data_IF_424092503544
#
_entry.id   IF_424092503544
#
_cell.length_a   1.000
_cell.length_b   1.000
_cell.length_c   1.000
_cell.angle_alpha   90.00
_cell.angle_beta   90.00
_cell.angle_gamma   90.00
#
_symmetry.space_group_name_H-M   'P 1'
#
loop_
_entity.id
_entity.type
_entity.pdbx_description
1 polymer ?
#
# COMPACT_ATOMS: atom_id res chain seq x y z
N UNK A 1 -20.01 -0.32 34.91
CA UNK A 1 -19.27 0.20 34.08
C UNK A 1 -17.77 0.18 33.65
N UNK A 2 -17.13 -0.23 34.74
CA UNK A 2 -15.86 -0.81 34.30
C UNK A 2 -15.82 -2.26 33.59
N UNK A 3 -16.67 -2.81 33.89
CA UNK A 3 -16.67 -4.13 32.36
C UNK A 3 -17.03 -3.90 31.23
N UNK A 4 -17.64 -3.30 31.31
CA UNK A 4 -18.32 -2.66 29.82
C UNK A 4 -17.22 -1.88 29.25
N UNK A 5 -16.55 -0.88 29.79
CA UNK A 5 -15.38 0.05 29.24
C UNK A 5 -14.16 -0.60 28.66
N UNK A 6 -13.52 -2.03 29.63
CA UNK A 6 -12.55 -2.87 29.23
C UNK A 6 -13.13 -3.17 27.99
N UNK A 7 -14.26 -4.24 27.96
CA UNK A 7 -14.75 -4.42 26.83
C UNK A 7 -15.00 -3.86 25.35
N UNK A 8 -15.91 -2.66 25.53
CA UNK A 8 -15.28 -1.58 24.72
C UNK A 8 -13.55 -1.28 24.24
N UNK A 9 -12.63 -1.35 24.93
CA UNK A 9 -11.32 -0.98 24.78
C UNK A 9 -10.79 -2.37 23.79
N UNK A 10 -11.37 -3.54 24.55
CA UNK A 10 -10.42 -4.97 23.77
C UNK A 10 -11.13 -5.21 22.30
N UNK A 11 -12.71 -4.88 22.16
CA UNK A 11 -13.48 -4.91 20.90
C UNK A 11 -12.30 -3.81 20.06
N UNK A 12 -12.61 -2.45 20.32
CA UNK A 12 -11.74 -1.69 19.88
C UNK A 12 -10.44 -1.84 19.15
N UNK A 13 -9.62 -2.46 19.71
CA UNK A 13 -8.02 -2.88 19.74
C UNK A 13 -7.97 -3.87 18.66
N UNK A 14 -8.82 -4.64 19.21
CA UNK A 14 -8.96 -6.46 18.67
C UNK A 14 -9.31 -6.11 17.02
N UNK A 15 -10.44 -5.42 16.88
CA UNK A 15 -11.14 -5.32 15.78
C UNK A 15 -10.20 -4.22 14.61
N UNK A 16 -10.01 -3.19 15.19
CA UNK A 16 -8.87 -2.57 14.25
C UNK A 16 -7.65 -3.51 13.87
N UNK A 17 -7.02 -4.37 14.75
CA UNK A 17 -5.92 -5.27 14.43
C UNK A 17 -5.98 -6.37 13.32
N UNK A 18 -7.76 -6.80 13.67
CA UNK A 18 -8.04 -7.56 12.42
C UNK A 18 -8.25 -7.39 11.36
N UNK A 19 -8.92 -5.80 11.42
CA UNK A 19 -9.24 -5.42 10.41
C UNK A 19 -7.86 -4.86 9.48
N UNK A 20 -6.80 -5.11 9.88
CA UNK A 20 -5.37 -4.91 9.34
C UNK A 20 -4.83 -5.82 9.13
N UNK A 21 -5.03 -6.87 9.59
CA UNK A 21 -4.34 -7.80 9.68
C UNK A 21 -4.86 -8.94 8.30
N UNK A 22 -6.22 -8.77 8.36
CA UNK A 22 -6.59 -10.00 7.77
C UNK A 22 -6.69 -9.29 5.81
N UNK A 23 -6.70 -7.58 5.96
CA UNK A 23 -6.03 -6.99 4.32
C UNK A 23 -4.90 -6.81 3.70
N UNK A 24 -3.80 -6.86 5.09
CA UNK A 24 -2.10 -7.19 4.72
C UNK A 24 -1.50 -8.47 3.75
N UNK A 25 -2.70 -9.19 5.44
CA UNK A 25 -2.36 -10.81 4.71
C UNK A 25 -2.89 -10.93 3.30
N UNK A 26 -4.17 -10.89 3.25
CA UNK A 26 -4.75 -11.20 1.67
C UNK A 26 -4.12 -10.64 1.10
N UNK A 27 -4.02 -9.25 0.82
CA UNK A 27 -2.40 -8.93 -0.05
C UNK A 27 -1.40 -9.63 -0.48
N UNK A 28 -0.93 -10.51 0.90
CA UNK A 28 0.71 -11.23 0.71
C UNK A 28 0.30 -12.55 0.40
N UNK A 29 -0.97 -13.44 0.55
CA UNK A 29 -1.57 -14.50 -0.26
C UNK A 29 -1.79 -14.59 -1.88
N UNK A 30 -2.33 -13.43 -2.12
CA UNK A 30 -2.82 -12.68 -3.67
C UNK A 30 -1.19 -12.98 -4.42
N UNK A 31 -0.51 -12.23 -3.85
CA UNK A 31 1.23 -12.32 -3.97
C UNK A 31 1.77 -14.02 -4.32
N UNK A 32 1.59 -14.43 -3.16
CA UNK A 32 1.90 -15.79 -3.25
C UNK A 32 1.41 -16.47 -4.19
N UNK A 33 0.33 -16.88 -4.29
CA UNK A 33 -0.63 -17.28 -5.72
C UNK A 33 0.11 -17.16 -6.57
N UNK A 34 0.48 -15.59 -7.01
CA UNK A 34 1.10 -15.34 -8.43
C UNK A 34 2.84 -15.85 -8.37
N UNK A 35 3.23 -16.47 -7.33
CA UNK A 35 4.28 -16.93 -7.42
C UNK A 35 5.68 -16.38 -6.92
N UNK A 36 5.32 -14.89 -6.01
CA UNK A 36 5.98 -14.31 -5.42
C UNK A 36 6.45 -15.28 -4.44
N UNK A 37 7.98 -14.89 -3.70
CA UNK A 37 8.00 -15.01 -2.64
C UNK A 37 8.40 -14.03 -1.34
N UNK A 38 7.78 -14.56 -0.30
CA UNK A 38 8.22 -14.00 0.89
C UNK A 38 8.92 -12.63 1.11
N UNK A 39 8.52 -11.21 1.34
CA UNK A 39 9.96 -10.53 1.26
C UNK A 39 9.71 -9.23 2.55
N UNK A 40 8.66 -8.60 2.71
CA UNK A 40 8.33 -7.95 3.99
C UNK A 40 6.36 -7.60 3.84
N UNK A 41 6.02 -7.97 5.37
CA UNK A 41 4.74 -8.11 5.45
C UNK A 41 4.76 -6.58 6.46
N UNK A 42 3.74 -5.13 5.96
CA UNK A 42 3.53 -4.82 7.01
C UNK A 42 2.39 -4.50 7.77
N UNK A 43 2.49 -4.38 9.03
CA UNK A 43 0.93 -3.94 9.37
C UNK A 43 1.29 -2.88 10.24
N UNK A 44 0.27 -2.22 10.07
CA UNK A 44 0.76 -0.65 10.86
C UNK A 44 2.28 -0.14 10.82
N UNK A 45 2.62 -0.48 12.14
CA UNK A 45 3.82 0.08 12.50
C UNK A 45 4.67 -0.95 12.64
N UNK A 46 4.17 -1.92 12.54
CA UNK A 46 5.22 -3.67 12.61
C UNK A 46 5.55 -3.73 10.99
N UNK A 47 6.92 -4.51 10.33
CA UNK A 47 7.35 -4.65 9.70
C UNK A 47 7.77 -6.04 9.61
N UNK A 48 6.89 -6.98 9.30
CA UNK A 48 7.42 -8.92 9.70
C UNK A 48 8.09 -9.10 8.00
N UNK A 49 9.66 -9.40 8.46
CA UNK A 49 10.74 -9.38 7.33
C UNK A 49 11.29 -10.78 7.35
N UNK A 50 12.02 -11.05 6.56
CA UNK A 50 12.87 -12.36 6.20
C UNK A 50 14.26 -12.41 6.57
N UNK A 51 15.21 -12.75 7.50
CA UNK A 51 16.21 -12.73 7.52
C UNK A 51 17.11 -13.86 7.93
N UNK A 52 17.76 -14.89 7.30
CA UNK A 52 18.68 -15.72 7.39
C UNK A 52 17.86 -17.07 7.46
N UNK A 53 16.45 -16.83 6.47
CA UNK A 53 15.53 -17.99 6.82
C UNK A 53 14.83 -17.92 7.98
N UNK A 54 14.58 -16.89 8.90
CA UNK A 54 13.94 -16.57 9.80
C UNK A 54 12.99 -15.53 9.88
N UNK A 55 11.23 -15.77 10.49
CA UNK A 55 10.96 -14.03 9.89
C UNK A 55 11.31 -13.62 11.58
N UNK A 56 11.74 -12.03 11.24
CA UNK A 56 11.76 -11.67 12.28
C UNK A 56 10.82 -10.12 12.28
N UNK A 57 10.39 -9.50 13.36
CA UNK A 57 9.69 -8.26 13.05
C UNK A 57 10.50 -7.14 13.92
N UNK A 58 10.59 -6.00 13.54
CA UNK A 58 10.53 -4.64 13.56
C UNK A 58 9.83 -3.29 13.20
N UNK A 59 9.79 -2.86 13.90
CA UNK A 59 9.07 -1.24 13.66
C UNK A 59 9.66 -0.58 12.68
N UNK A 60 8.61 -0.32 11.77
CA UNK A 60 9.03 0.56 10.36
C UNK A 60 9.47 2.26 10.67
N UNK A 61 10.33 2.19 10.13
CA UNK A 61 11.12 3.49 9.84
C UNK A 61 10.29 4.78 8.99
N UNK A 62 10.70 5.74 9.33
CA UNK A 62 10.50 7.40 8.96
C UNK A 62 10.21 7.13 7.41
N UNK A 63 9.57 6.79 6.41
CA UNK A 63 9.11 6.87 4.85
C UNK A 63 9.17 5.57 4.56
N UNK A 64 9.43 4.68 4.86
CA UNK A 64 9.82 3.27 4.87
C UNK A 64 8.07 2.61 4.22
N UNK A 65 7.18 3.48 4.48
CA UNK A 65 5.79 3.41 3.98
C UNK A 65 5.50 2.73 2.88
N UNK A 66 5.94 3.51 1.78
CA UNK A 66 6.31 3.94 0.44
C UNK A 66 6.10 2.85 -0.67
N UNK A 67 7.45 1.73 0.15
CA UNK A 67 8.17 0.64 -0.41
C UNK A 67 7.64 -1.01 0.00
N UNK A 68 6.60 -0.67 0.89
CA UNK A 68 6.48 -2.16 1.43
C UNK A 68 5.64 -3.03 0.42
N UNK A 69 6.61 -4.16 0.08
CA UNK A 69 5.67 -5.01 -0.68
C UNK A 69 5.70 -6.47 -0.50
N UNK A 70 4.51 -7.09 -0.40
CA UNK A 70 3.98 -8.38 0.51
C UNK A 70 4.73 -9.04 -0.14
N UNK A 71 5.14 -9.25 -1.30
CA UNK A 71 5.53 -10.84 -2.14
C UNK A 71 6.60 -9.67 -3.40
N UNK A 72 7.69 -10.56 -3.24
CA UNK A 72 8.47 -10.24 -4.93
C UNK A 72 9.37 -11.44 -5.53
N UNK A 73 8.56 -11.15 -6.85
CA UNK A 73 9.35 -12.53 -8.40
C UNK A 73 10.09 -12.17 -9.16
N UNK A 74 11.03 -12.64 -9.43
CA UNK A 74 11.93 -12.07 -10.62
C UNK A 74 11.34 -11.18 -11.50
N UNK A 75 10.44 -12.04 -12.30
CA UNK A 75 9.56 -11.67 -13.69
C UNK A 75 8.71 -10.54 -12.84
N UNK A 76 8.13 -9.84 -14.24
CA UNK A 76 7.32 -8.38 -14.00
C UNK A 76 6.02 -9.09 -13.98
N UNK A 77 5.17 -8.38 -13.18
CA UNK A 77 3.80 -8.49 -12.60
C UNK A 77 2.97 -7.80 -13.99
N UNK A 78 2.21 -8.87 -14.23
CA UNK A 78 0.95 -8.08 -15.45
C UNK A 78 0.16 -7.32 -14.75
N UNK A 79 -0.80 -6.65 -15.53
CA UNK A 79 -1.59 -5.66 -15.22
C UNK A 79 -2.93 -5.87 -13.99
N UNK A 80 -3.60 -7.50 -14.75
CA UNK A 80 -4.36 -7.82 -13.93
C UNK A 80 -4.13 -8.94 -12.71
N UNK A 81 -2.41 -9.30 -12.57
CA UNK A 81 -2.31 -9.47 -11.43
C UNK A 81 -2.01 -8.91 -10.14
N UNK A 82 -1.48 -7.31 -10.79
CA UNK A 82 -1.44 -6.67 -9.54
C UNK A 82 -2.87 -5.83 -9.44
N UNK A 83 -3.51 -6.45 -10.28
CA UNK A 83 -5.43 -5.61 -9.98
C UNK A 83 -5.89 -6.32 -8.69
N UNK A 84 -5.92 -7.77 -8.98
CA UNK A 84 -6.33 -8.89 -8.13
C UNK A 84 -5.55 -8.93 -6.66
N UNK A 85 -4.03 -8.80 -6.56
CA UNK A 85 -3.55 -7.91 -5.48
C UNK A 85 -3.69 -6.96 -4.93
N UNK A 86 -3.92 -6.04 -5.71
CA UNK A 86 -4.58 -4.63 -5.07
C UNK A 86 -5.85 -5.36 -4.57
N UNK A 87 -7.03 -5.66 -5.10
CA UNK A 87 -8.28 -6.01 -4.42
C UNK A 87 -8.55 -6.91 -3.67
N UNK A 88 -7.56 -7.78 -3.52
CA UNK A 88 -7.58 -9.04 -2.37
C UNK A 88 -7.59 -8.12 -1.14
N UNK A 89 -7.22 -7.40 -0.26
CA UNK A 89 -7.30 -6.46 0.78
C UNK A 89 -8.50 -6.32 1.25
N UNK A 90 -9.03 -4.97 0.37
CA UNK A 90 -10.65 -4.63 0.35
C UNK A 90 -11.53 -5.89 0.26
N UNK A 91 -11.39 -6.46 -0.70
CA UNK A 91 -12.30 -7.64 -0.94
C UNK A 91 -12.38 -8.52 0.73
N UNK A 92 -11.23 -9.22 1.33
CA UNK A 92 -11.23 -9.87 2.11
C UNK A 92 -11.96 -9.43 3.77
N UNK A 93 -12.22 -7.81 3.85
CA UNK A 93 -12.72 -7.10 4.77
C UNK A 93 -14.32 -6.96 4.64
N UNK A 94 -14.45 -6.69 3.44
CA UNK A 94 -16.03 -6.80 2.87
C UNK A 94 -16.23 -8.26 2.97
N UNK A 95 -15.59 -9.32 2.89
CA UNK A 95 -16.18 -10.87 2.87
C UNK A 95 -16.18 -10.99 4.90
N UNK A 96 -15.33 -10.95 5.65
CA UNK A 96 -15.14 -10.77 7.01
C UNK A 96 -15.93 -10.35 7.78
N UNK A 97 -15.91 -9.18 6.98
CA UNK A 97 -17.21 -7.81 8.21
C UNK A 97 -18.71 -8.11 7.85
N UNK A 98 -18.89 -9.07 6.50
CA UNK A 98 -20.50 -9.05 6.09
C UNK A 98 -20.75 -10.41 7.27
N UNK A 99 -19.50 -11.65 7.47
CA UNK A 99 -19.64 -12.72 8.00
C UNK A 99 -20.04 -12.56 9.21
N UNK A 100 -19.01 -11.46 9.77
CA UNK A 100 -18.99 -11.00 11.80
C UNK A 100 -19.98 -10.36 11.83
N UNK A 101 -21.05 -9.67 10.69
CA UNK A 101 -22.24 -9.08 11.24
C UNK A 101 -22.96 -9.94 11.13
N UNK A 102 -23.08 -11.28 10.59
CA UNK A 102 -24.33 -12.10 10.26
C UNK A 102 -24.15 -13.29 11.88
N UNK A 103 -22.79 -12.86 12.20
CA UNK A 103 -22.82 -14.50 13.08
C UNK A 103 -22.94 -14.01 14.68
N UNK A 104 -22.59 -12.58 14.88
CA UNK A 104 -21.98 -11.86 15.73
C UNK A 104 -23.79 -11.18 16.58
N UNK A 105 -24.81 -11.64 17.59
CA UNK A 105 -25.45 -10.91 17.90
C UNK A 105 -24.68 -9.51 18.78
N UNK A 106 -23.84 -9.47 19.53
CA UNK A 106 -23.15 -9.02 20.31
C UNK A 106 -22.83 -7.41 19.32
N UNK A 107 -23.51 -6.57 20.11
CA UNK A 107 -23.24 -5.17 19.78
C UNK A 107 -21.71 -4.46 19.43
N UNK A 108 -20.94 -4.48 20.34
CA UNK A 108 -19.65 -4.13 19.94
C UNK A 108 -19.11 -4.99 19.26
N UNK A 109 -19.01 -6.48 19.18
CA UNK A 109 -18.17 -7.39 18.36
C UNK A 109 -18.90 -7.26 16.96
N UNK A 110 -20.16 -6.71 16.46
CA UNK A 110 -20.17 -6.94 15.28
C UNK A 110 -20.11 -5.63 14.76
N UNK A 111 -20.05 -4.45 15.25
CA UNK A 111 -19.61 -3.21 15.34
C UNK A 111 -17.86 -3.15 15.22
N UNK A 112 -17.10 -3.82 15.53
CA UNK A 112 -15.52 -3.93 15.73
C UNK A 112 -15.15 -4.55 14.43
N UNK A 113 -15.89 -5.38 14.70
CA UNK A 113 -15.42 -6.76 13.79
C UNK A 113 -16.09 -7.13 12.51
N UNK A 114 -17.45 -6.04 12.20
CA UNK A 114 -18.21 -6.69 11.54
C UNK A 114 -18.37 -5.60 10.15
N UNK A 115 -19.07 -3.94 11.01
CA UNK A 115 -19.02 -2.84 10.66
C UNK A 115 -17.87 -2.34 10.07
N UNK A 116 -16.99 -2.15 11.06
CA UNK A 116 -15.48 -1.78 10.77
C UNK A 116 -14.61 -1.54 9.66
N UNK A 117 -14.36 -3.41 9.60
CA UNK A 117 -14.07 -3.81 8.17
C UNK A 117 -14.92 -3.45 7.20
N UNK A 118 -16.28 -3.88 7.04
CA UNK A 118 -16.84 -3.54 5.54
C UNK A 118 -16.48 -2.42 5.42
N UNK A 119 -16.80 -1.17 6.63
CA UNK A 119 -16.46 0.30 6.08
C UNK A 119 -14.86 0.81 5.29
N UNK A 120 -13.97 0.41 5.57
CA UNK A 120 -12.63 -0.01 5.41
C UNK A 120 -12.30 -0.41 3.92
N UNK A 121 -13.28 -2.13 4.17
CA UNK A 121 -13.17 -2.38 2.91
C UNK A 121 -13.79 -1.82 1.44
N UNK A 122 -15.14 -1.03 1.69
CA UNK A 122 -15.57 -0.39 0.66
C UNK A 122 -14.75 0.77 0.43
N UNK A 123 -14.09 1.88 1.52
CA UNK A 123 -13.23 2.77 1.03
C UNK A 123 -12.36 2.75 0.66
N UNK A 124 -11.30 1.62 1.25
CA UNK A 124 -10.07 0.92 0.14
C UNK A 124 -10.94 0.82 -1.50
N UNK A 125 -11.80 -0.08 -1.93
CA UNK A 125 -12.22 -0.03 -3.25
C UNK A 125 -12.36 1.12 -3.61
N UNK A 126 -12.84 1.89 -3.14
CA UNK A 126 -13.36 3.41 -3.85
C UNK A 126 -12.23 4.40 -3.92
N UNK A 127 -12.19 4.69 -5.42
CA UNK A 127 -11.07 5.81 -5.61
C UNK A 127 -11.18 6.98 -5.01
N UNK A 128 -10.63 7.09 -4.00
CA UNK A 128 -10.87 8.23 -3.34
C UNK A 128 -9.67 9.29 -3.59
N UNK A 129 -10.36 10.60 -3.94
CA UNK A 129 -8.97 11.93 -4.59
C UNK A 129 -8.41 12.21 -3.77
N UNK A 130 -8.54 11.97 -2.24
CA UNK A 130 -7.55 12.42 -1.15
C UNK A 130 -6.44 11.58 -0.90
N UNK A 131 -6.87 10.14 -1.19
CA UNK A 131 -5.42 9.02 -1.10
C UNK A 131 -5.08 9.04 -2.58
N UNK A 132 -4.30 9.10 -2.82
CA UNK A 132 -3.82 8.95 -4.32
C UNK A 132 -3.15 6.91 -4.12
N UNK A 133 -2.90 6.50 -3.59
CA UNK A 133 -2.15 5.37 -3.00
C UNK A 133 -2.98 4.73 -2.66
N UNK A 134 -4.64 4.46 -1.97
CA UNK A 134 -5.13 3.44 -1.50
C UNK A 134 -5.68 2.48 -2.95
N UNK A 135 -6.21 1.60 -2.74
CA UNK A 135 -5.96 0.04 -3.53
C UNK A 135 -7.36 0.74 -4.85
N UNK A 136 -8.15 1.42 -3.96
CA UNK A 136 -9.09 1.76 -4.88
C UNK A 136 -8.24 2.35 -5.99
N UNK A 137 -7.91 3.71 -6.24
CA UNK A 137 -6.93 4.56 -7.12
C UNK A 137 -6.35 3.93 -7.41
N UNK A 138 -5.24 3.03 -7.04
CA UNK A 138 -4.36 2.05 -7.96
C UNK A 138 -4.72 1.23 -9.20
N UNK A 139 -5.83 0.18 -8.08
CA UNK A 139 -6.87 -0.47 -9.58
C UNK A 139 -7.34 0.74 -10.29
N UNK A 140 -7.97 1.51 -10.03
CA UNK A 140 -8.46 2.58 -10.91
C UNK A 140 -7.51 3.10 -12.39
N UNK A 141 -6.52 3.44 -11.77
CA UNK A 141 -5.01 3.62 -12.84
C UNK A 141 -4.78 2.27 -13.57
N UNK A 142 -4.64 0.93 -12.96
CA UNK A 142 -4.51 -0.31 -13.73
C UNK A 142 -5.69 -0.42 -14.68
N UNK A 143 -7.00 -0.37 -14.48
CA UNK A 143 -8.22 -0.53 -15.25
C UNK A 143 -8.22 0.73 -16.71
N UNK A 144 -7.56 2.02 -16.19
CA UNK A 144 -7.90 2.97 -17.32
C UNK A 144 -6.50 2.43 -18.51
N UNK A 145 -6.97 2.46 -19.43
CA UNK A 145 -5.75 2.00 -20.34
C UNK A 145 -4.18 3.25 -20.85
N UNK A 146 -4.53 4.30 -20.59
CA UNK A 146 -3.46 5.42 -20.65
C UNK A 146 -2.68 5.68 -19.51
N UNK A 147 -3.35 4.81 -18.36
CA UNK A 147 -2.28 4.98 -17.22
C UNK A 147 -1.33 3.35 -16.43
N UNK A 148 -2.51 2.48 -17.15
CA UNK A 148 -2.03 1.30 -16.91
C UNK A 148 -0.18 0.48 -16.79
N UNK A 149 0.03 0.83 -17.68
CA UNK A 149 1.06 0.75 -18.39
C UNK A 149 2.53 1.74 -17.53
N UNK A 150 2.04 2.77 -17.02
CA UNK A 150 2.94 3.52 -15.39
C UNK A 150 2.06 3.04 -14.60
N UNK A 151 1.70 2.38 -13.90
CA UNK A 151 1.11 1.62 -13.13
C UNK A 151 2.11 0.82 -12.93
N UNK A 152 2.37 -0.19 -13.79
CA UNK A 152 2.91 -1.45 -13.83
C UNK A 152 4.09 -1.07 -13.71
N UNK A 153 5.03 -0.06 -14.26
CA UNK A 153 6.22 0.35 -14.33
C UNK A 153 6.50 1.01 -12.94
N UNK A 154 5.89 1.94 -12.43
CA UNK A 154 5.76 1.85 -11.00
C UNK A 154 6.22 0.81 -10.13
N UNK A 155 4.99 -0.19 -10.06
CA UNK A 155 5.42 -1.19 -9.03
C UNK A 155 6.64 -1.68 -9.55
N UNK A 156 7.42 -1.88 -11.18
CA UNK A 156 8.37 -3.21 -10.79
C UNK A 156 10.10 -1.67 -10.63
N UNK A 157 9.52 -0.69 -10.58
CA UNK A 157 10.68 0.44 -10.21
C UNK A 157 10.67 0.12 -8.48
N UNK A 158 9.78 0.05 -7.79
CA UNK A 158 9.95 -0.19 -6.64
C UNK A 158 10.27 -1.87 -6.61
N UNK A 159 9.68 -2.48 -7.09
CA UNK A 159 10.41 -4.01 -6.86
C UNK A 159 11.91 -4.06 -6.82
N UNK A 160 12.64 -3.58 -7.84
CA UNK A 160 13.91 -3.14 -8.34
C UNK A 160 14.99 -2.33 -7.31
N UNK A 161 14.11 -1.56 -6.18
CA UNK A 161 14.87 -0.69 -5.57
C UNK A 161 15.01 -1.45 -4.21
N UNK A 162 13.77 -2.72 -3.87
CA UNK A 162 13.93 -3.47 -3.05
C UNK A 162 14.50 -4.88 -3.27
N UNK A 163 14.82 -5.14 -4.48
CA UNK A 163 15.52 -6.31 -4.54
C UNK A 163 16.94 -5.71 -4.63
N UNK A 164 17.16 -5.05 -5.67
CA UNK A 164 18.69 -4.51 -6.00
C UNK A 164 19.16 -3.37 -5.41
N UNK A 165 18.76 -2.50 -4.84
CA UNK A 165 18.92 -1.10 -4.46
C UNK A 165 19.21 -0.33 -5.85
N UNK A 166 18.43 -0.93 -6.59
CA UNK A 166 19.09 -0.27 -8.10
C UNK A 166 17.53 0.56 -8.43
N UNK A 167 17.74 1.32 -9.40
CA UNK A 167 16.85 1.93 -10.04
C UNK A 167 17.55 2.26 -11.88
N UNK A 168 16.60 1.51 -12.67
CA UNK A 168 17.58 2.09 -13.64
C UNK A 168 16.73 3.62 -14.46
N UNK A 169 17.66 4.13 -14.81
CA UNK A 169 17.38 5.79 -15.54
C UNK A 169 16.36 5.52 -16.99
N UNK A 170 16.22 4.50 -17.64
CA UNK A 170 15.22 4.24 -18.65
C UNK A 170 13.97 3.92 -17.78
N UNK A 171 13.77 3.37 -16.93
CA UNK A 171 12.22 3.28 -16.40
C UNK A 171 11.85 4.49 -16.25
N UNK A 172 12.79 5.36 -14.98
CA UNK A 172 12.28 6.72 -14.63
C UNK A 172 12.24 7.37 -15.94
N UNK A 173 12.86 7.25 -17.06
CA UNK A 173 12.37 8.38 -18.06
C UNK A 173 10.74 8.21 -18.35
N UNK A 174 10.74 6.39 -19.15
CA UNK A 174 9.35 6.41 -19.17
C UNK A 174 8.43 6.72 -18.14
N UNK A 175 8.70 6.57 -17.00
CA UNK A 175 7.76 7.02 -16.13
C UNK A 175 7.49 8.61 -16.22
N UNK A 176 8.34 9.14 -16.25
CA UNK A 176 8.21 10.85 -16.40
C UNK A 176 7.06 11.07 -17.56
N UNK A 177 6.93 10.09 -18.58
CA UNK A 177 5.90 10.64 -19.52
C UNK A 177 4.37 10.33 -19.28
N UNK A 178 4.27 10.11 -18.26
CA UNK A 178 3.11 9.74 -17.77
C UNK A 178 2.15 11.21 -17.72
N UNK A 179 0.85 11.37 -18.59
CA UNK A 179 -0.02 12.78 -17.90
C UNK A 179 -0.45 12.68 -16.71
N UNK A 180 -0.50 11.28 -15.99
CA UNK A 180 -0.85 11.46 -14.24
C UNK A 180 0.07 11.96 -13.07
N UNK A 181 -0.25 12.79 -12.38
CA UNK A 181 0.40 13.46 -11.53
C UNK A 181 1.28 12.52 -10.31
N UNK A 182 0.51 11.63 -9.83
CA UNK A 182 0.95 10.58 -8.81
C UNK A 182 2.28 10.26 -9.77
N UNK A 183 2.12 9.75 -11.23
CA UNK A 183 3.27 9.00 -11.61
C UNK A 183 4.35 10.01 -11.73
N UNK A 184 4.22 11.27 -12.17
CA UNK A 184 5.21 12.12 -12.14
C UNK A 184 5.81 12.29 -10.69
N UNK A 185 5.12 12.74 -9.73
CA UNK A 185 5.65 12.74 -8.40
C UNK A 185 6.31 11.51 -7.86
N UNK A 186 5.84 10.50 -8.28
CA UNK A 186 6.97 9.49 -7.66
C UNK A 186 7.83 9.35 -8.26
N UNK A 187 8.01 9.43 -10.05
CA UNK A 187 9.71 9.56 -10.57
C UNK A 187 10.44 10.93 -10.14
N UNK A 188 9.77 12.03 -9.63
CA UNK A 188 10.68 12.45 -8.60
C UNK A 188 11.11 12.29 -7.47
N UNK A 189 10.78 11.24 -7.05
CA UNK A 189 11.07 10.95 -5.64
C UNK A 189 11.85 9.66 -5.58
N UNK A 190 11.95 9.13 -6.80
CA UNK A 190 12.50 7.72 -6.86
C UNK A 190 14.29 8.34 -7.67
N UNK A 191 14.09 9.52 -8.45
CA UNK A 191 15.56 10.65 -8.69
C UNK A 191 16.19 10.53 -7.39
N UNK A 192 15.37 11.48 -6.41
CA UNK A 192 16.06 12.21 -5.01
C UNK A 192 16.67 11.22 -4.29
N UNK A 193 15.97 9.97 -4.30
CA UNK A 193 16.32 8.97 -3.35
C UNK A 193 18.49 8.38 -4.44
N UNK A 194 17.77 8.07 -5.43
CA UNK A 194 19.10 7.53 -6.29
C UNK A 194 20.12 8.82 -6.31
N UNK A 195 19.96 10.03 -5.51
CA UNK A 195 21.00 11.05 -6.07
C UNK A 195 21.10 11.78 -4.26
N UNK A 196 21.00 10.88 -3.24
CA UNK A 196 21.62 10.84 -2.25
C UNK A 196 22.82 12.12 -1.93
N UNK A 197 23.38 12.16 -3.41
CA UNK A 197 25.18 13.05 -2.95
C UNK A 197 24.82 14.40 -3.64
N UNK A 198 23.21 14.51 -4.74
CA UNK A 198 23.52 15.53 -4.96
C UNK A 198 22.54 17.12 -4.19
N UNK A 199 23.55 17.93 -3.95
CA UNK A 199 22.66 19.19 -3.33
C UNK A 199 22.03 20.12 -4.33
N UNK A 200 21.78 20.12 -5.66
CA UNK A 200 21.20 20.42 -6.56
C UNK A 200 19.66 19.68 -7.01
N UNK A 201 19.94 18.46 -6.79
CA UNK A 201 18.28 17.80 -6.34
C UNK A 201 17.80 17.82 -5.54
N UNK A 202 18.44 17.50 -3.87
CA UNK A 202 17.08 18.50 -2.80
C UNK A 202 16.76 19.88 -3.26
N UNK A 203 17.58 20.65 -3.59
CA UNK A 203 17.12 22.05 -3.82
C UNK A 203 15.96 21.83 -4.56
N UNK A 204 16.06 21.33 -5.84
CA UNK A 204 15.03 20.98 -6.82
C UNK A 204 13.90 20.54 -6.41
N UNK A 205 13.75 19.44 -5.92
CA UNK A 205 12.83 18.28 -5.26
C UNK A 205 12.01 19.36 -4.33
N UNK A 206 12.57 20.14 -3.18
CA UNK A 206 12.23 21.19 -2.10
C UNK A 206 11.30 22.05 -3.01
N UNK A 207 11.42 22.69 -4.42
CA UNK A 207 10.69 23.55 -5.07
C UNK A 207 9.37 22.87 -5.77
N UNK A 208 9.72 21.84 -6.38
CA UNK A 208 8.80 20.89 -6.97
C UNK A 208 7.66 20.69 -5.87
N UNK A 209 8.56 20.14 -5.01
CA UNK A 209 7.55 20.33 -3.51
C UNK A 209 6.34 21.13 -3.18
N UNK A 210 6.53 22.20 -3.54
CA UNK A 210 5.35 23.34 -3.17
C UNK A 210 4.46 23.39 -4.63
N UNK A 211 5.10 23.14 -5.77
CA UNK A 211 4.07 22.92 -6.65
C UNK A 211 3.38 21.35 -6.84
N UNK A 212 3.80 20.89 -6.02
CA UNK A 212 3.15 19.46 -5.69
C UNK A 212 1.90 19.42 -5.19
N UNK A 213 2.33 20.22 -3.65
CA UNK A 213 1.51 20.78 -3.22
C UNK A 213 0.38 21.51 -3.61
N UNK A 214 0.96 22.44 -4.38
CA UNK A 214 0.07 23.33 -5.19
C UNK A 214 -1.56 22.31 -5.98
N UNK A 215 -0.63 22.22 -6.58
CA UNK A 215 -1.54 20.49 -7.52
C UNK A 215 -2.30 19.46 -6.59
N UNK A 216 -2.57 19.75 -5.24
CA UNK A 216 -3.19 18.46 -5.06
C UNK A 216 -2.67 17.42 -4.21
N UNK A 217 -1.68 17.12 -4.53
CA UNK A 217 -0.99 16.01 -4.31
C UNK A 217 -0.77 16.21 -2.41
N UNK A 218 -1.57 15.68 -1.60
CA UNK A 218 -1.10 15.62 -0.08
C UNK A 218 -0.09 14.63 0.71
N UNK A 219 0.51 13.99 -0.04
CA UNK A 219 0.56 12.62 -0.19
C UNK A 219 2.03 12.03 -0.12
N UNK A 220 3.18 13.04 -0.04
CA UNK A 220 4.67 13.06 0.05
C UNK A 220 4.57 14.65 1.08
N UNK A 221 5.12 13.83 2.45
CA UNK A 221 5.82 14.46 3.70
C UNK A 221 6.90 13.71 3.33
N UNK A 222 8.33 14.49 3.38
CA UNK A 222 9.96 14.02 2.91
C UNK A 222 10.00 14.50 4.40
#
# INVERSE_FOLDING_TARGET
MEKYFIKLILCAVGGIIFTVVTHETAHYMMFKHYGAKFHELKIGFFVIFESNGKKKVRLAKKGEREFSIAGIREEDYKWNELFFILLAGPLINLITGLFACIIFDDFLICWYFGIIPLFVGLFNILPIPFDAQSDGCRMMRLLNKSSREYEVLDYNIVKGIVLNNEIKYKDLAELSKSSNNVHKCRCYFYRYIMDDSNKYIKKWAHNEQSKIKAAGCKAFRI
#
